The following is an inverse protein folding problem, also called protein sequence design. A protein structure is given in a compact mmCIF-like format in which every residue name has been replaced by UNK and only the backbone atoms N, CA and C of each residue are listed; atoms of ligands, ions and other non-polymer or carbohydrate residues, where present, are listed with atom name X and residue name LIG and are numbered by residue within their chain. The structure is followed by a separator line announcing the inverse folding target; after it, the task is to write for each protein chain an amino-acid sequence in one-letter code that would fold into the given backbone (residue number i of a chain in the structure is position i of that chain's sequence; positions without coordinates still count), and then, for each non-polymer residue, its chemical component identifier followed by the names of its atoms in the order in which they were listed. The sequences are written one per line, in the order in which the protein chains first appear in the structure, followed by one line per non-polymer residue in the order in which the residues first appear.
data_IF_885582257382
#
_entry.id   IF_885582257382
#
_cell.length_a   1.000
_cell.length_b   1.000
_cell.length_c   1.000
_cell.angle_alpha   90.00
_cell.angle_beta   90.00
_cell.angle_gamma   90.00
#
_symmetry.space_group_name_H-M   'P 1'
#
loop_
_entity.id
_entity.type
_entity.pdbx_description
1 polymer ?
#
# COMPACT_ATOMS: atom_id res chain seq x y z
N UNK A 1 -26.10 -49.81 -14.27
CA UNK A 1 -25.82 -47.85 -14.35
C UNK A 1 -24.51 -47.44 -13.69
N UNK A 2 -23.67 -47.22 -14.25
CA UNK A 2 -22.03 -47.00 -14.14
C UNK A 2 -22.00 -45.57 -14.11
N UNK A 3 -21.36 -45.15 -13.23
CA UNK A 3 -20.40 -43.75 -12.70
C UNK A 3 -20.39 -42.82 -13.74
N UNK A 4 -20.60 -41.88 -12.49
CA UNK A 4 -19.61 -40.68 -12.26
C UNK A 4 -19.72 -39.59 -13.68
N UNK A 5 -20.44 -38.31 -13.19
CA UNK A 5 -20.20 -37.32 -13.67
C UNK A 5 -18.41 -36.30 -13.41
N UNK A 6 -17.64 -36.31 -14.13
CA UNK A 6 -16.57 -35.69 -13.85
C UNK A 6 -16.99 -34.09 -14.32
N UNK A 7 -16.65 -32.83 -13.41
CA UNK A 7 -16.33 -31.96 -13.85
C UNK A 7 -15.49 -31.51 -12.83
N UNK A 8 -14.05 -30.82 -13.29
CA UNK A 8 -12.70 -30.40 -12.12
C UNK A 8 -13.12 -29.09 -11.69
N UNK A 9 -12.57 -29.36 -10.65
CA UNK A 9 -11.92 -28.14 -9.39
C UNK A 9 -12.13 -26.77 -9.91
N UNK A 10 -12.97 -25.98 -9.62
CA UNK A 10 -12.62 -24.49 -9.27
C UNK A 10 -11.48 -24.27 -8.37
N UNK A 11 -10.38 -24.10 -9.22
CA UNK A 11 -9.32 -23.96 -8.66
C UNK A 11 -9.31 -21.84 -8.49
N UNK A 12 -9.96 -21.62 -7.54
CA UNK A 12 -9.62 -20.33 -7.39
C UNK A 12 -8.44 -19.79 -6.71
N UNK A 13 -7.96 -19.17 -7.36
CA UNK A 13 -6.81 -18.77 -6.81
C UNK A 13 -6.22 -18.12 -5.62
N UNK A 14 -5.48 -19.29 -4.56
CA UNK A 14 -5.02 -18.28 -3.00
C UNK A 14 -5.08 -16.83 -2.68
N UNK A 15 -6.07 -16.90 -2.23
CA UNK A 15 -5.98 -15.49 -1.53
C UNK A 15 -5.61 -15.71 0.30
N UNK A 16 -4.55 -15.80 0.35
CA UNK A 16 -3.79 -16.14 1.68
C UNK A 16 -4.41 -14.50 2.63
N UNK A 17 -5.14 -14.94 4.03
CA UNK A 17 -5.63 -14.75 4.97
C UNK A 17 -4.52 -13.69 5.37
N UNK A 18 -4.37 -12.40 4.95
CA UNK A 18 -3.59 -11.21 5.86
C UNK A 18 -4.88 -9.98 6.01
N UNK A 19 -5.84 -10.80 6.75
CA UNK A 19 -6.62 -9.77 6.93
C UNK A 19 -6.19 -8.75 8.15
N UNK A 20 -5.34 -8.37 8.40
CA UNK A 20 -4.89 -7.58 9.80
C UNK A 20 -4.67 -5.94 9.08
N UNK A 21 -5.30 -5.89 7.53
CA UNK A 21 -4.37 -4.70 6.86
C UNK A 21 -5.76 -4.23 6.46
N UNK A 22 -6.92 -4.50 5.83
CA UNK A 22 -7.48 -4.06 4.90
C UNK A 22 -8.80 -3.05 5.10
N UNK A 23 -8.99 -2.82 6.24
CA UNK A 23 -9.66 -1.77 7.15
C UNK A 23 -8.84 -0.11 7.03
N UNK A 24 -7.49 -0.39 6.59
CA UNK A 24 -6.50 0.24 6.57
C UNK A 24 -6.22 0.97 5.41
N UNK A 25 -6.66 0.51 4.31
CA UNK A 25 -6.75 0.52 2.91
C UNK A 25 -7.67 1.46 2.48
N UNK A 26 -8.90 0.54 2.51
CA UNK A 26 -10.00 1.41 2.34
C UNK A 26 -9.49 2.67 2.89
N UNK A 27 -9.32 2.91 4.30
CA UNK A 27 -9.91 4.24 5.42
C UNK A 27 -8.39 5.42 4.07
N UNK A 28 -7.21 4.93 3.93
CA UNK A 28 -6.48 4.97 3.07
C UNK A 28 -6.80 5.61 1.95
N UNK A 29 -7.50 5.24 0.83
CA UNK A 29 -7.99 5.65 -0.02
C UNK A 29 -8.48 6.55 -0.20
N UNK A 30 -9.77 6.50 0.83
CA UNK A 30 -10.59 7.15 0.92
C UNK A 30 -9.60 8.86 1.32
N UNK A 31 -8.76 8.89 2.24
CA UNK A 31 -8.38 9.52 3.11
C UNK A 31 -7.74 10.40 1.95
N UNK A 32 -6.72 9.46 0.96
CA UNK A 32 -5.86 9.72 -0.46
C UNK A 32 -7.22 10.81 -1.14
N UNK A 33 -7.81 10.46 -1.94
CA UNK A 33 -9.18 11.01 -2.52
C UNK A 33 -9.36 12.51 -1.66
N UNK A 34 -10.14 12.56 -0.55
CA UNK A 34 -10.45 13.33 0.08
C UNK A 34 -8.97 14.70 -0.13
N UNK A 35 -8.09 14.29 0.25
CA UNK A 35 -6.63 14.99 0.41
C UNK A 35 -6.47 15.20 -1.09
N UNK A 36 -6.44 14.58 -2.46
CA UNK A 36 -6.15 14.87 -3.52
C UNK A 36 -7.39 15.72 -4.59
N UNK A 37 -8.38 15.47 -4.17
CA UNK A 37 -9.83 16.40 -4.27
C UNK A 37 -9.88 17.72 -3.97
N UNK A 38 -9.09 18.13 -2.71
CA UNK A 38 -8.81 19.65 -2.10
C UNK A 38 -7.53 19.70 -1.08
N UNK A 39 -7.11 20.70 -1.27
CA UNK A 39 -5.96 20.62 -0.56
C UNK A 39 -6.55 20.96 1.28
N UNK A 40 -8.10 21.30 1.32
CA UNK A 40 -8.57 21.55 2.59
C UNK A 40 -8.79 20.32 2.86
N UNK A 41 -9.01 19.42 2.29
CA UNK A 41 -9.27 17.69 2.71
C UNK A 41 -7.86 17.18 3.36
N UNK A 42 -7.09 17.48 2.42
CA UNK A 42 -5.61 17.15 3.56
C UNK A 42 -4.78 17.68 4.61
N UNK A 43 -6.07 18.69 4.89
CA UNK A 43 -5.72 19.31 6.06
C UNK A 43 -6.65 19.10 7.46
N UNK A 44 -7.89 18.01 6.83
CA UNK A 44 -8.80 17.73 8.04
C UNK A 44 -8.08 16.78 8.63
N UNK A 45 -8.21 16.57 10.30
CA UNK A 45 -7.10 16.39 11.41
C UNK A 45 -7.49 14.12 10.82
N UNK A 46 -8.36 14.07 10.73
CA UNK A 46 -8.99 12.94 10.69
C UNK A 46 -8.04 12.35 9.48
N UNK A 47 -8.14 12.57 7.90
CA UNK A 47 -7.91 12.59 7.09
C UNK A 47 -5.88 12.26 7.21
N UNK A 48 -5.54 13.63 7.91
CA UNK A 48 -4.03 13.38 8.15
C UNK A 48 -3.84 12.61 9.15
N UNK A 49 -4.83 12.21 9.80
CA UNK A 49 -4.42 10.66 11.06
C UNK A 49 -4.24 9.56 10.15
N UNK A 50 -5.47 9.02 9.20
CA UNK A 50 -5.11 7.86 8.45
C UNK A 50 -4.17 7.91 7.30
N UNK A 51 -3.77 8.63 6.93
CA UNK A 51 -2.61 8.96 6.23
C UNK A 51 -0.99 9.11 6.49
N UNK A 52 -0.84 9.27 8.39
CA UNK A 52 0.53 9.02 8.82
C UNK A 52 0.61 7.90 9.68
N UNK A 53 -0.64 7.71 10.24
CA UNK A 53 -0.64 6.12 10.78
C UNK A 53 -0.38 5.00 9.38
N UNK A 54 -1.13 5.05 8.43
CA UNK A 54 -0.68 4.35 6.83
C UNK A 54 0.65 4.54 6.82
N UNK A 55 1.45 5.76 6.48
CA UNK A 55 2.71 5.71 6.38
C UNK A 55 3.60 5.36 7.57
N UNK A 56 3.55 5.54 8.60
CA UNK A 56 3.94 5.11 9.79
C UNK A 56 4.28 3.33 10.24
N UNK A 57 3.27 3.19 9.59
CA UNK A 57 3.41 1.43 8.81
C UNK A 57 4.07 1.17 7.91
N UNK A 58 3.97 1.45 6.74
CA UNK A 58 4.72 1.41 5.37
C UNK A 58 6.40 1.53 5.79
N UNK A 59 6.61 2.68 6.35
CA UNK A 59 8.09 3.44 6.86
C UNK A 59 8.81 2.67 7.88
N UNK A 60 7.88 2.05 8.69
CA UNK A 60 7.70 0.92 9.63
C UNK A 60 8.60 -0.44 8.91
N UNK A 61 7.92 -0.92 7.95
CA UNK A 61 7.95 -1.81 6.69
C UNK A 61 9.61 -1.68 6.07
N UNK A 62 9.40 -0.38 5.14
CA UNK A 62 11.16 0.15 4.85
C UNK A 62 11.80 0.25 6.05
N UNK A 63 11.90 0.63 7.12
CA UNK A 63 12.94 0.56 7.87
C UNK A 63 13.54 -0.71 8.60
N UNK A 64 12.56 -2.02 8.68
CA UNK A 64 12.50 -3.17 9.40
C UNK A 64 13.02 -3.81 7.87
N UNK A 65 13.36 -3.75 6.79
CA UNK A 65 13.61 -4.40 5.87
C UNK A 65 13.81 -3.37 4.87
N UNK A 66 14.97 -3.09 4.74
CA UNK A 66 15.51 -1.97 3.54
C UNK A 66 15.41 -1.96 2.68
N UNK A 67 15.92 -3.96 2.48
CA UNK A 67 16.72 -4.26 1.30
C UNK A 67 15.85 -5.95 0.80
N UNK A 68 14.32 -5.73 1.44
CA UNK A 68 13.51 -6.78 0.57
C UNK A 68 12.36 -6.54 0.33
N UNK A 69 11.71 -5.09 1.39
CA UNK A 69 10.57 -4.42 1.05
C UNK A 69 10.57 -3.56 0.05
N UNK A 70 9.40 -4.11 -1.28
CA UNK A 70 8.67 -3.79 -2.18
C UNK A 70 7.53 -2.82 -1.68
N UNK A 71 7.15 -1.49 -1.82
CA UNK A 71 6.11 -0.67 -1.79
C UNK A 71 4.59 -1.48 -3.10
N UNK A 72 3.81 -1.38 -2.65
CA UNK A 72 2.37 -1.64 -3.61
C UNK A 72 2.51 -0.24 -3.98
N UNK A 73 1.35 -0.53 -4.82
CA UNK A 73 0.82 1.28 -5.62
C UNK A 73 0.02 2.04 -5.13
N UNK A 74 -0.55 1.12 -3.88
CA UNK A 74 -1.57 1.83 -3.04
C UNK A 74 -0.56 2.64 -1.89
N UNK A 75 0.37 2.00 -1.64
CA UNK A 75 1.44 2.53 -0.31
C UNK A 75 2.05 3.61 -1.01
N UNK A 76 3.10 2.97 -1.86
CA UNK A 76 3.66 4.36 -2.85
C UNK A 76 2.62 5.88 -3.19
N UNK A 77 1.33 5.60 -3.22
CA UNK A 77 0.54 6.65 -3.65
C UNK A 77 0.89 7.54 -2.16
N UNK A 78 0.81 6.65 -0.78
CA UNK A 78 0.66 7.21 0.41
C UNK A 78 2.14 8.22 0.21
N UNK A 79 3.04 6.95 0.18
CA UNK A 79 4.32 7.75 0.58
C UNK A 79 5.01 8.67 -0.30
N UNK A 80 4.06 8.83 -2.03
CA UNK A 80 4.27 9.78 -2.90
C UNK A 80 3.92 10.79 -2.10
N UNK A 81 2.26 11.32 -1.87
CA UNK A 81 1.72 12.33 -1.19
C UNK A 81 2.85 12.80 -0.40
N UNK A 82 3.65 12.19 0.69
CA UNK A 82 4.31 12.76 1.57
C UNK A 82 5.65 12.96 1.15
N UNK A 83 5.69 12.76 -0.30
CA UNK A 83 6.96 13.46 -0.88
C UNK A 83 8.19 14.88 -0.35
N UNK A 84 7.44 15.48 -0.15
CA UNK A 84 7.88 16.83 0.23
C UNK A 84 8.54 16.54 1.83
N UNK A 85 7.70 15.69 2.74
CA UNK A 85 8.27 15.72 4.05
C UNK A 85 9.41 14.93 3.84
N UNK A 86 9.60 13.92 2.69
CA UNK A 86 11.03 13.19 2.49
C UNK A 86 12.08 13.52 2.01
N UNK A 87 12.15 14.72 1.85
CA UNK A 87 13.18 15.28 0.82
C UNK A 87 14.22 15.17 1.83
N UNK A 88 14.91 14.37 1.06
CA UNK A 88 16.42 14.17 1.72
C UNK A 88 16.44 13.02 2.46
N UNK A 89 15.66 12.25 2.95
CA UNK A 89 15.63 10.93 3.33
C UNK A 89 16.34 9.56 2.77
N UNK A 90 17.35 9.18 2.97
CA UNK A 90 18.17 8.11 2.39
C UNK A 90 17.14 6.83 1.91
N UNK A 91 16.86 6.83 2.71
CA UNK A 91 15.69 5.06 3.21
C UNK A 91 14.65 5.24 2.48
N UNK A 92 13.53 6.32 2.13
CA UNK A 92 12.86 7.45 1.45
C UNK A 92 13.07 6.97 -0.32
N UNK A 93 14.62 7.52 -0.36
CA UNK A 93 14.84 7.94 -1.66
C UNK A 93 15.19 6.43 -2.63
N UNK A 94 15.98 5.51 -1.46
CA UNK A 94 16.45 3.99 -1.48
C UNK A 94 14.77 2.93 -1.78
N UNK A 95 13.71 3.43 -0.91
CA UNK A 95 12.49 2.74 -1.53
C UNK A 95 11.84 2.92 -2.21
N UNK A 96 11.78 4.18 -3.19
CA UNK A 96 11.35 4.54 -4.23
C UNK A 96 12.02 4.34 -5.01
N UNK A 97 13.34 4.34 -5.05
CA UNK A 97 14.57 3.66 -6.59
C UNK A 97 14.06 2.24 -6.88
N UNK A 98 13.60 1.38 -5.39
CA UNK A 98 13.49 -0.12 -5.80
C UNK A 98 11.84 -0.39 -6.30
N UNK A 99 11.34 0.23 -5.87
CA UNK A 99 9.78 0.58 -6.84
C UNK A 99 10.17 0.56 -8.04
N UNK A 100 10.92 1.50 -8.44
CA UNK A 100 11.22 1.64 -9.70
C UNK A 100 11.77 0.88 -10.42
N UNK A 101 12.43 0.14 -9.98
CA UNK A 101 13.55 -0.91 -10.41
C UNK A 101 12.60 -1.86 -10.28
N UNK A 102 11.87 -2.41 -9.32
CA UNK A 102 10.94 -4.03 -9.71
C UNK A 102 10.12 -3.72 -10.55
N UNK A 103 9.63 -2.57 -10.57
CA UNK A 103 8.54 -2.00 -11.65
C UNK A 103 9.15 -2.28 -13.66
N UNK A 104 10.49 -1.99 -13.48
CA UNK A 104 11.57 -2.29 -14.56
C UNK A 104 11.92 -3.49 -15.30
N UNK A 105 11.93 -4.72 -14.52
CA UNK A 105 12.45 -5.80 -14.08
C UNK A 105 11.26 -6.79 -14.65
#
# INVERSE_FOLDING_TARGET
MPHREDTPVVSVVRTGPSTLGKTSDAAVAQALEIARESPDGASDPTVSKILEHSLSQIWGRVQSQPDSYVMSRDEFSVFNFFQHRFVGDKDAIAARKRYWDNRRA
#
